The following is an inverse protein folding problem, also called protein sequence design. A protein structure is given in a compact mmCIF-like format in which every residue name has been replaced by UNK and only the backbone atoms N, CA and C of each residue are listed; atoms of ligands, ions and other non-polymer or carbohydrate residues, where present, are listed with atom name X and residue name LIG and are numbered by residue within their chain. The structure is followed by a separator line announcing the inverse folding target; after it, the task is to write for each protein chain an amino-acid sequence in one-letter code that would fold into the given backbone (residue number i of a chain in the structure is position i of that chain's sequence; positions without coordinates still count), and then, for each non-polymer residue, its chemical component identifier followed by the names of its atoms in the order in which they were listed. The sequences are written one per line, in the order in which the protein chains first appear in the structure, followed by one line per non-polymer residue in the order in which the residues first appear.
data_IF_428400406450
#
_entry.id   IF_428400406450
#
_cell.length_a   1.000
_cell.length_b   1.000
_cell.length_c   1.000
_cell.angle_alpha   90.00
_cell.angle_beta   90.00
_cell.angle_gamma   90.00
#
_symmetry.space_group_name_H-M   'P 1'
#
loop_
_entity.id
_entity.type
_entity.pdbx_description
1 polymer ?
#
# COMPACT_ATOMS: atom_id res chain seq x y z
N UNK A 1 -12.22 -22.05 8.34
CA UNK A 1 -10.89 -21.39 8.68
C UNK A 1 -11.21 -20.27 7.77
N UNK A 2 -11.61 -19.15 8.12
CA UNK A 2 -11.28 -17.57 7.76
C UNK A 2 -9.81 -17.12 7.84
N UNK A 3 -8.95 -17.48 6.73
CA UNK A 3 -7.77 -16.64 6.45
C UNK A 3 -7.84 -15.07 6.80
N UNK A 4 -7.49 -14.87 8.06
CA UNK A 4 -7.27 -13.68 8.76
C UNK A 4 -6.32 -12.77 7.65
N UNK A 5 -7.06 -12.42 6.32
CA UNK A 5 -6.47 -11.59 5.44
C UNK A 5 -5.61 -10.15 5.56
N UNK A 6 -5.04 -9.91 6.55
CA UNK A 6 -4.31 -8.67 7.35
C UNK A 6 -4.51 -8.14 5.47
N UNK A 7 -5.19 -7.34 5.43
CA UNK A 7 -4.40 -6.32 4.09
C UNK A 7 -4.59 -5.01 4.64
N UNK A 8 -3.32 -4.35 4.14
CA UNK A 8 -2.83 -3.08 3.93
C UNK A 8 -3.39 -1.73 2.71
N UNK A 9 -5.01 -0.97 3.98
CA UNK A 9 -5.76 -0.27 2.68
C UNK A 9 -4.87 1.25 3.01
N UNK A 10 -5.08 2.10 2.02
CA UNK A 10 -4.75 3.52 2.82
C UNK A 10 -5.83 4.31 2.76
N UNK A 11 -5.62 5.27 4.19
CA UNK A 11 -6.56 5.83 4.62
C UNK A 11 -7.18 7.18 3.71
N UNK A 12 -8.35 7.00 4.13
CA UNK A 12 -9.03 8.00 3.01
C UNK A 12 -9.16 9.27 3.81
N UNK A 13 -8.60 9.41 4.99
CA UNK A 13 -8.02 10.46 5.67
C UNK A 13 -6.67 11.20 5.20
N UNK A 14 -6.06 10.30 4.54
CA UNK A 14 -4.45 10.87 4.54
C UNK A 14 -4.70 11.91 2.63
N UNK A 15 -3.47 12.77 3.23
CA UNK A 15 -3.50 13.65 2.04
C UNK A 15 -2.70 13.15 1.03
N UNK A 16 -2.67 13.63 0.43
CA UNK A 16 -2.50 13.25 -1.51
C UNK A 16 -0.88 13.41 -1.08
N UNK A 17 0.04 14.28 -0.53
CA UNK A 17 1.49 14.45 -0.43
C UNK A 17 1.74 13.48 0.48
N UNK A 18 1.40 12.49 1.87
CA UNK A 18 1.34 11.77 2.47
C UNK A 18 1.48 10.35 1.94
N UNK A 19 0.50 9.91 1.04
CA UNK A 19 -0.30 9.06 -0.34
C UNK A 19 1.07 8.73 -1.10
N UNK A 20 1.68 9.88 -1.65
CA UNK A 20 2.23 9.81 -2.61
C UNK A 20 3.77 9.88 -2.45
N UNK A 21 3.96 9.88 -0.96
CA UNK A 21 5.69 9.76 -0.33
C UNK A 21 5.92 8.12 0.05
N UNK A 22 4.32 7.67 0.51
CA UNK A 22 4.54 6.31 0.73
C UNK A 22 4.43 5.54 -0.55
N UNK A 23 3.76 6.03 -1.72
CA UNK A 23 3.96 5.25 -2.97
C UNK A 23 5.63 4.94 -3.61
N UNK A 24 6.03 6.76 -3.45
CA UNK A 24 7.59 6.29 -3.51
C UNK A 24 8.65 5.61 -2.81
N UNK A 25 8.35 5.67 -1.38
CA UNK A 25 8.75 4.72 -0.57
C UNK A 25 8.83 3.33 -0.47
N UNK A 26 7.57 2.93 -0.88
CA UNK A 26 7.34 1.31 -0.98
C UNK A 26 8.19 0.61 -2.51
N UNK A 27 7.59 2.10 -3.28
CA UNK A 27 8.22 1.63 -4.89
C UNK A 27 9.95 1.52 -4.71
N UNK A 28 10.79 1.93 -3.93
CA UNK A 28 11.67 2.49 -3.97
C UNK A 28 12.73 0.99 -2.86
N UNK A 29 11.81 0.26 -2.17
CA UNK A 29 11.86 -0.94 -1.09
C UNK A 29 11.65 -2.59 -2.15
N UNK A 30 10.44 -2.33 -3.26
CA UNK A 30 9.85 -3.23 -3.91
C UNK A 30 10.77 -3.56 -4.95
N UNK A 31 11.71 -1.99 -5.71
CA UNK A 31 12.00 -1.80 -6.70
C UNK A 31 11.15 -2.28 -7.77
N UNK A 32 9.80 -2.56 -8.03
CA UNK A 32 8.79 -2.51 -8.81
C UNK A 32 7.56 -1.75 -8.35
N UNK A 33 7.18 -0.63 -9.25
CA UNK A 33 6.09 0.08 -9.00
C UNK A 33 5.50 0.12 -10.54
N UNK A 34 5.47 -0.58 -11.58
CA UNK A 34 5.08 -0.55 -12.62
C UNK A 34 3.36 -1.61 -12.84
N UNK A 35 3.25 -1.55 -11.87
CA UNK A 35 1.67 -2.52 -11.44
C UNK A 35 0.96 -1.02 -11.29
N UNK A 36 1.15 -0.20 -10.74
CA UNK A 36 0.28 1.25 -10.70
C UNK A 36 0.59 2.21 -11.28
N UNK A 37 2.02 2.69 -12.15
CA UNK A 37 2.31 2.93 -13.10
C UNK A 37 1.27 3.04 -14.34
N UNK A 38 1.35 4.36 -15.33
CA UNK A 38 0.53 4.22 -16.54
C UNK A 38 0.51 2.75 -17.57
N UNK A 39 -0.14 1.87 -18.05
CA UNK A 39 0.18 0.79 -18.23
C UNK A 39 0.33 -0.12 -17.57
N UNK A 40 0.21 -0.20 -16.08
CA UNK A 40 0.24 -1.19 -15.11
C UNK A 40 -1.01 -1.98 -15.31
N UNK A 41 -0.88 -2.77 -14.55
CA UNK A 41 -2.29 -3.75 -14.18
C UNK A 41 -3.26 -3.07 -13.10
N UNK A 42 -2.74 -2.55 -12.22
CA UNK A 42 -3.83 -1.84 -11.59
C UNK A 42 -3.41 -0.20 -11.65
N UNK A 43 -3.16 0.29 -12.60
CA UNK A 43 -3.37 1.56 -13.14
C UNK A 43 -5.00 2.21 -12.49
N UNK A 44 -6.13 1.36 -12.78
CA UNK A 44 -7.16 2.16 -13.04
C UNK A 44 -8.07 0.82 -12.07
N UNK A 45 -8.71 2.28 -11.17
CA UNK A 45 -8.86 3.37 -11.55
C UNK A 45 -7.58 4.33 -10.51
N UNK A 46 -7.72 5.63 -12.05
CA UNK A 46 -6.21 5.90 -11.29
C UNK A 46 -6.93 6.85 -10.68
N UNK A 47 -6.67 6.51 -8.69
CA UNK A 47 -6.56 7.36 -7.49
C UNK A 47 -5.18 6.42 -6.73
N UNK A 48 -4.63 8.18 -6.51
CA UNK A 48 -3.92 7.76 -5.32
C UNK A 48 -3.69 7.27 -4.29
N UNK A 49 -4.98 6.98 -3.80
CA UNK A 49 -5.12 6.12 -2.63
C UNK A 49 -5.35 4.41 -3.33
N UNK A 50 -6.02 4.25 -4.30
CA UNK A 50 -5.76 3.08 -5.23
C UNK A 50 -4.36 2.64 -4.91
N UNK A 51 -3.43 3.36 -5.77
CA UNK A 51 -2.11 3.26 -6.08
C UNK A 51 -1.88 2.67 -5.01
N UNK A 52 -1.74 3.80 -3.79
CA UNK A 52 -1.11 3.72 -2.54
C UNK A 52 -1.16 2.08 -1.97
N UNK A 53 -2.63 1.52 -1.45
CA UNK A 53 -3.26 0.69 -1.22
C UNK A 53 -2.42 -0.62 -1.61
N UNK A 54 -2.38 -0.82 -3.44
CA UNK A 54 -1.62 -1.83 -4.10
C UNK A 54 -0.30 -1.76 -3.97
N UNK A 55 0.21 -0.74 -4.11
CA UNK A 55 1.87 -1.15 -3.56
C UNK A 55 1.70 -1.07 -2.01
N UNK A 56 1.24 -0.32 -1.01
CA UNK A 56 1.67 -0.73 0.49
C UNK A 56 1.51 -2.22 0.65
N UNK A 57 0.07 -2.89 0.14
CA UNK A 57 -0.33 -4.25 0.19
C UNK A 57 0.54 -5.06 -0.31
N UNK A 58 1.80 -5.21 -1.14
CA UNK A 58 2.60 -5.54 -2.37
C UNK A 58 3.82 -5.27 -1.04
N UNK A 59 4.13 -4.22 -0.87
CA UNK A 59 5.14 -3.98 0.18
C UNK A 59 5.11 -4.83 1.65
N UNK A 60 3.92 -4.75 1.88
CA UNK A 60 3.58 -5.51 3.84
C UNK A 60 3.67 -7.65 3.14
N UNK A 61 3.17 -7.87 1.64
CA UNK A 61 3.30 -9.00 1.62
C UNK A 61 5.10 -9.81 1.22
N UNK A 62 5.66 -8.54 0.70
CA UNK A 62 7.37 -8.96 0.30
C UNK A 62 8.45 -8.54 1.53
N UNK A 63 8.08 -7.44 2.69
CA UNK A 63 9.17 -7.25 3.38
C UNK A 63 8.77 -8.18 4.30
N UNK A 64 7.88 -9.49 4.68
CA UNK A 64 7.43 -9.87 5.36
C UNK A 64 6.16 -9.11 6.75
N UNK A 65 5.34 -9.48 6.95
CA UNK A 65 3.78 -9.55 8.00
C UNK A 65 4.36 -9.50 9.19
N UNK A 66 5.69 -8.11 9.42
CA UNK A 66 5.93 -7.36 10.38
C UNK A 66 5.32 -6.21 10.70
N UNK A 67 4.32 -6.23 11.43
CA UNK A 67 3.68 -5.62 12.46
C UNK A 67 4.86 -4.05 12.25
N UNK A 68 6.46 -3.82 12.72
CA UNK A 68 6.46 -2.68 12.51
C UNK A 68 6.71 -2.13 11.28
N UNK A 69 6.57 -2.72 10.12
CA UNK A 69 6.47 -2.15 8.65
C UNK A 69 5.27 -1.29 8.52
N UNK A 70 3.96 -1.88 9.00
CA UNK A 70 2.56 -0.74 9.13
C UNK A 70 3.09 0.21 10.33
N UNK A 71 3.84 -0.09 11.05
CA UNK A 71 3.78 1.13 11.99
C UNK A 71 4.83 2.05 11.20
N UNK A 72 6.10 2.02 10.49
CA UNK A 72 6.20 3.20 10.16
C UNK A 72 5.59 4.01 8.52
N UNK A 73 4.66 3.23 8.43
CA UNK A 73 3.40 3.50 7.62
C UNK A 73 2.49 4.12 8.16
N UNK A 74 2.01 4.22 9.34
CA UNK A 74 1.71 3.76 10.64
C UNK A 74 0.29 5.08 10.22
N UNK A 75 0.29 6.07 9.43
CA UNK A 75 -0.83 7.42 9.59
C UNK A 75 -1.61 6.79 8.18
N UNK A 76 -1.37 5.68 7.09
CA UNK A 76 -2.34 5.41 6.09
C UNK A 76 -2.50 4.03 5.65
N UNK A 77 -2.25 2.88 6.97
CA UNK A 77 -2.65 1.83 6.87
C UNK A 77 -3.89 1.48 7.98
N UNK A 78 -5.06 1.34 7.73
CA UNK A 78 -6.05 0.52 8.52
C UNK A 78 -5.56 -1.09 8.69
N UNK A 79 -5.67 -1.74 9.48
CA UNK A 79 -5.57 -3.14 9.82
C UNK A 79 -6.85 -3.61 9.75
N UNK A 80 -7.78 -4.06 8.78
CA UNK A 80 -8.88 -4.67 8.76
C UNK A 80 -9.01 -5.80 8.48
N UNK A 81 -8.98 -6.26 10.28
CA UNK A 81 -9.35 -7.67 10.89
C UNK A 81 -10.88 -8.02 10.15
N UNK A 82 -11.35 -8.87 9.10
CA UNK A 82 -12.64 -9.27 9.27
C UNK A 82 -13.20 -9.93 10.10
#
# INVERSE_FOLDING_TARGET
MIENKTWCAAKPSATDSELSANIQFACNQLKDCRVIQEGGSSYDPNSLINHASVVMNLYYKVVGQNSWNCDRLQRICSHHSD
#
